data_IF_300959486893
#
_entry.id   IF_300959486893
#
_cell.length_a   1.000
_cell.length_b   1.000
_cell.length_c   1.000
_cell.angle_alpha   90.00
_cell.angle_beta   90.00
_cell.angle_gamma   90.00
#
_symmetry.space_group_name_H-M   'P 1'
#
loop_
_entity.id
_entity.type
_entity.pdbx_description
1 polymer ?
#
# COMPACT_ATOMS: atom_id res chain seq x y z
N UNK A 1 8.51 13.21 -0.10
CA UNK A 1 7.98 12.32 -0.55
C UNK A 1 8.78 11.88 -1.84
N UNK A 2 9.80 10.60 -2.13
CA UNK A 2 10.02 9.94 -3.62
C UNK A 2 8.84 9.03 -3.66
N UNK A 3 9.06 9.20 -5.47
CA UNK A 3 7.76 8.27 -5.78
C UNK A 3 8.79 7.44 -6.68
N UNK A 4 8.37 5.83 -6.73
CA UNK A 4 8.67 4.94 -7.15
C UNK A 4 7.32 4.25 -8.06
N UNK A 5 7.83 3.95 -9.13
CA UNK A 5 6.88 3.26 -10.07
C UNK A 5 7.42 1.95 -10.62
N UNK A 6 6.61 1.29 -10.79
CA UNK A 6 6.94 -0.41 -11.13
C UNK A 6 7.88 -0.91 -10.29
N UNK A 7 9.20 -0.51 -10.66
CA UNK A 7 10.37 -1.42 -9.89
C UNK A 7 11.03 -0.59 -9.22
N UNK A 8 11.48 -0.96 -7.60
CA UNK A 8 12.02 -0.23 -6.77
C UNK A 8 13.08 -0.12 -7.33
N UNK A 9 14.01 1.49 -6.91
CA UNK A 9 15.72 1.53 -7.39
C UNK A 9 15.83 0.92 -6.25
N UNK A 10 17.26 1.03 -6.21
CA UNK A 10 17.99 0.34 -5.02
C UNK A 10 18.71 1.19 -3.97
N UNK A 11 17.58 1.95 -3.72
CA UNK A 11 17.98 3.54 -2.99
C UNK A 11 16.40 3.01 -1.55
N UNK A 12 15.71 2.23 -1.62
CA UNK A 12 14.42 1.86 -0.69
C UNK A 12 15.18 1.44 0.49
N UNK A 13 15.42 2.48 1.41
CA UNK A 13 15.28 2.11 2.95
C UNK A 13 14.48 0.80 3.38
N UNK A 14 14.79 -0.04 4.48
CA UNK A 14 13.95 -0.62 5.30
C UNK A 14 13.25 0.22 5.77
N UNK A 15 11.15 0.08 5.39
CA UNK A 15 10.11 0.97 5.59
C UNK A 15 8.81 0.41 6.26
N UNK A 16 8.48 1.17 6.69
CA UNK A 16 6.38 0.77 7.25
C UNK A 16 5.73 1.24 6.12
N UNK A 17 4.81 0.09 5.59
CA UNK A 17 4.22 0.99 4.68
C UNK A 17 2.48 0.58 5.03
N UNK A 18 1.25 1.23 4.37
CA UNK A 18 0.51 0.97 4.25
C UNK A 18 -0.38 0.35 2.73
N UNK A 19 -1.18 0.30 2.30
CA UNK A 19 -1.79 0.00 1.02
C UNK A 19 -2.89 0.45 1.20
N UNK A 20 -3.41 0.76 0.19
CA UNK A 20 -5.13 1.74 -0.10
C UNK A 20 -4.61 2.29 -1.43
N UNK A 21 -5.98 2.60 -2.07
CA UNK A 21 -6.22 3.37 -3.01
C UNK A 21 -6.09 4.86 -3.10
N UNK A 22 -6.71 4.99 -1.55
CA UNK A 22 -6.61 6.32 -1.13
C UNK A 22 -6.81 7.64 -2.12
N UNK A 23 -8.17 7.08 -2.71
CA UNK A 23 -8.57 7.88 -3.47
C UNK A 23 -9.12 9.77 -2.75
N UNK A 24 -8.85 10.78 -3.23
CA UNK A 24 -9.03 11.88 -2.75
C UNK A 24 -8.05 12.50 -0.82
N UNK A 25 -6.91 11.02 -0.63
CA UNK A 25 -6.42 11.27 0.64
C UNK A 25 -7.38 12.18 1.92
N UNK A 26 -8.30 11.38 1.85
CA UNK A 26 -9.11 12.12 3.13
C UNK A 26 -8.93 12.15 4.46
N UNK A 27 -9.36 12.00 5.33
CA UNK A 27 -9.41 11.78 7.23
C UNK A 27 -8.86 10.81 7.47
N UNK A 28 -9.67 9.78 7.02
CA UNK A 28 -9.56 8.61 7.70
C UNK A 28 -7.58 7.72 6.74
N UNK A 29 -7.76 8.28 5.71
CA UNK A 29 -6.49 7.75 4.96
C UNK A 29 -4.99 8.41 5.70
N UNK A 30 -5.46 9.74 5.90
CA UNK A 30 -4.22 10.58 7.04
C UNK A 30 -4.09 10.01 7.78
N UNK A 31 -4.98 9.77 8.57
CA UNK A 31 -5.20 8.97 10.19
C UNK A 31 -4.18 7.98 10.24
N UNK A 32 -4.25 7.09 9.19
CA UNK A 32 -3.28 5.71 9.08
C UNK A 32 -2.02 6.14 8.54
N UNK A 33 -2.20 6.94 7.76
CA UNK A 33 -0.69 7.48 7.58
C UNK A 33 0.43 7.84 8.49
N UNK A 34 -0.54 8.87 8.95
CA UNK A 34 0.33 9.39 10.81
C UNK A 34 1.01 8.36 11.67
N UNK A 35 -0.44 6.65 11.58
CA UNK A 35 -0.19 5.97 11.93
C UNK A 35 0.93 5.15 11.93
N UNK A 36 1.42 4.91 10.39
CA UNK A 36 2.54 4.52 9.45
C UNK A 36 3.96 5.45 10.27
N UNK A 37 4.04 6.37 9.98
CA UNK A 37 4.94 7.23 10.29
C UNK A 37 5.65 7.62 11.82
N UNK A 38 4.73 6.69 12.43
CA UNK A 38 4.70 6.96 14.03
C UNK A 38 5.41 5.88 13.98
N UNK A 39 4.85 4.75 13.59
CA UNK A 39 5.58 3.22 13.61
C UNK A 39 7.19 3.41 12.86
N UNK A 40 7.18 4.19 12.23
CA UNK A 40 8.40 3.96 11.40
C UNK A 40 9.28 4.59 11.97
N UNK A 41 8.95 5.69 12.60
CA UNK A 41 9.52 6.62 13.05
C UNK A 41 9.92 5.73 14.56
N UNK A 42 9.70 5.39 15.23
CA UNK A 42 9.85 4.14 16.40
C UNK A 42 10.55 3.20 16.44
N UNK A 43 10.85 2.91 14.71
CA UNK A 43 11.68 1.40 14.79
C UNK A 43 12.81 2.01 14.00
N UNK A 44 12.98 3.49 13.70
CA UNK A 44 14.03 3.99 12.81
C UNK A 44 14.41 3.24 11.46
N UNK A 45 12.46 3.38 10.72
CA UNK A 45 12.46 2.85 9.39
C UNK A 45 11.75 4.20 8.60
N UNK A 46 11.70 3.85 7.60
CA UNK A 46 11.38 5.28 6.64
C UNK A 46 9.62 4.77 6.59
N UNK A 47 9.28 5.71 6.33
CA UNK A 47 7.57 5.66 6.35
C UNK A 47 7.13 5.05 4.69
N UNK A 48 6.38 4.49 4.27
CA UNK A 48 6.17 4.37 2.75
C UNK A 48 4.20 4.44 2.33
N UNK A 49 3.97 4.41 1.42
CA UNK A 49 2.37 3.97 1.23
C UNK A 49 2.53 3.32 -0.44
N UNK A 50 2.01 2.24 -0.27
CA UNK A 50 2.03 1.33 -1.16
C UNK A 50 0.35 1.66 -2.14
N UNK A 51 0.31 2.36 -3.37
CA UNK A 51 -1.14 2.70 -3.91
C UNK A 51 -1.07 1.86 -5.52
N UNK A 52 -2.37 2.58 -6.09
CA UNK A 52 -2.69 1.99 -7.51
C UNK A 52 -2.41 3.26 -8.22
N UNK A 53 -2.46 3.18 -9.67
CA UNK A 53 -2.50 4.60 -10.75
C UNK A 53 -4.01 4.35 -10.70
N UNK A 54 -4.44 2.92 -11.01
CA UNK A 54 -5.72 3.07 -11.55
C UNK A 54 -6.68 2.06 -10.49
N UNK A 55 -8.13 1.90 -10.39
CA UNK A 55 -8.63 1.30 -9.19
C UNK A 55 -8.33 -0.07 -8.96
N UNK A 56 -7.89 -1.31 -8.67
CA UNK A 56 -7.77 -2.72 -8.48
C UNK A 56 -8.93 -2.83 -9.29
N UNK A 57 -10.58 -2.88 -8.57
CA UNK A 57 -11.46 -3.30 -9.44
C UNK A 57 -11.63 -2.81 -10.97
N UNK A 58 -11.43 -1.59 -11.27
CA UNK A 58 -11.40 -1.65 -12.28
C UNK A 58 -10.97 -2.50 -13.55
N UNK A 59 -9.82 -3.57 -12.89
CA UNK A 59 -8.75 -4.20 -13.84
C UNK A 59 -9.79 -5.06 -13.59
N UNK A 60 -10.39 -5.35 -12.58
CA UNK A 60 -10.80 -6.75 -12.46
C UNK A 60 -12.17 -6.91 -12.85
N UNK A 61 -13.08 -5.71 -13.45
CA UNK A 61 -14.60 -5.73 -13.88
C UNK A 61 -14.38 -4.76 -14.98
N UNK A 62 -14.48 -4.93 -16.10
CA UNK A 62 -14.22 -4.09 -17.17
C UNK A 62 -14.99 -3.12 -17.41
N UNK A 63 -16.29 -3.23 -17.21
CA UNK A 63 -17.41 -2.21 -17.21
C UNK A 63 -17.46 -1.24 -15.54
N UNK A 64 -16.40 -1.74 -14.71
CA UNK A 64 -16.56 -0.94 -13.22
C UNK A 64 -15.53 0.41 -13.57
N UNK A 65 -16.40 1.82 -13.58
CA UNK A 65 -16.05 2.77 -13.98
C UNK A 65 -15.90 3.75 -12.60
N UNK A 66 -15.15 3.47 -11.45
CA UNK A 66 -15.57 4.28 -10.41
C UNK A 66 -15.31 5.83 -10.60
N UNK A 67 -15.98 6.92 -10.15
CA UNK A 67 -16.15 8.41 -10.42
C UNK A 67 -15.18 8.73 -9.20
N UNK A 68 -13.51 9.13 -9.55
CA UNK A 68 -12.45 9.45 -8.62
C UNK A 68 -12.89 10.80 -8.05
N UNK A 69 -12.40 11.17 -7.13
CA UNK A 69 -12.00 12.09 -6.80
C UNK A 69 -11.10 13.41 -6.67
N UNK A 70 -10.09 12.35 -7.14
CA UNK A 70 -8.54 12.92 -7.30
C UNK A 70 -7.84 12.31 -8.26
N UNK A 71 -7.72 12.84 -9.07
CA UNK A 71 -6.65 12.42 -10.72
C UNK A 71 -4.99 11.72 -9.54
N UNK A 72 -4.87 10.63 -10.47
CA UNK A 72 -3.28 10.40 -10.35
C UNK A 72 -2.34 11.32 -9.63
N UNK A 73 -2.26 12.58 -10.38
CA UNK A 73 -1.37 13.52 -9.94
C UNK A 73 -1.32 14.16 -8.94
N UNK A 74 -2.86 14.53 -9.01
CA UNK A 74 -3.51 15.16 -7.33
C UNK A 74 -3.28 14.53 -6.00
N UNK A 75 -3.51 12.68 -6.53
CA UNK A 75 -3.03 12.25 -5.31
C UNK A 75 -1.58 11.89 -4.85
N UNK A 76 -0.72 11.71 -5.85
CA UNK A 76 0.34 12.14 -5.72
C UNK A 76 0.95 13.30 -4.84
N UNK A 77 0.61 14.52 -5.17
CA UNK A 77 0.16 15.60 -4.64
C UNK A 77 0.22 15.66 -3.23
N UNK A 78 -1.19 15.08 -2.78
CA UNK A 78 -2.27 15.24 -1.27
C UNK A 78 -0.56 14.32 -0.56
N UNK A 79 -0.60 13.05 -1.06
CA UNK A 79 -0.16 11.89 -0.40
C UNK A 79 1.72 12.73 -0.06
N UNK A 80 2.61 13.51 -0.75
CA UNK A 80 3.31 14.56 -0.53
C UNK A 80 3.43 15.15 0.55
N UNK A 81 2.12 15.64 0.92
CA UNK A 81 1.50 16.58 1.43
C UNK A 81 1.32 16.23 3.03
N UNK A 82 1.48 15.02 3.10
CA UNK A 82 1.32 13.92 4.39
C UNK A 82 2.46 13.73 5.29
N UNK A 83 3.85 14.02 4.44
CA UNK A 83 5.29 13.73 5.19
C UNK A 83 5.73 12.16 4.93
N UNK A 84 4.75 11.82 4.28
CA UNK A 84 5.53 10.39 4.47
C UNK A 84 6.47 10.30 3.50
N UNK A 85 7.70 9.71 3.52
CA UNK A 85 8.56 9.42 2.85
C UNK A 85 8.92 8.77 1.36
N UNK A 86 7.87 7.55 1.00
CA UNK A 86 7.79 7.00 0.05
C UNK A 86 6.51 6.47 -0.72
N UNK A 87 6.43 7.42 -1.71
CA UNK A 87 4.85 6.16 -2.29
C UNK A 87 5.59 5.32 -3.31
N UNK A 88 4.96 4.55 -3.34
CA UNK A 88 5.41 3.35 -4.02
C UNK A 88 3.88 3.31 -4.82
N UNK A 89 3.83 3.20 -6.59
CA UNK A 89 3.28 3.21 -7.16
C UNK A 89 3.01 1.82 -7.75
N UNK A 90 1.76 0.94 -7.47
CA UNK A 90 2.45 -0.85 -8.36
C UNK A 90 1.04 -0.33 -9.38
N UNK A 91 1.40 -0.66 -10.39
CA UNK A 91 0.32 -1.54 -11.71
C UNK A 91 -0.39 -2.55 -10.77
N UNK A 92 -1.64 -2.52 -11.33
CA UNK A 92 -2.32 -3.51 -10.17
C UNK A 92 -3.11 -4.34 -11.92
N UNK A 93 -2.13 -5.94 -11.90
CA UNK A 93 -2.33 -6.41 -13.11
C UNK A 93 -3.02 -7.52 -12.99
N UNK A 94 -3.65 -7.99 -13.69
CA UNK A 94 -4.09 -9.55 -13.56
C UNK A 94 -3.39 -11.05 -12.67
N UNK A 95 -2.12 -10.60 -13.25
CA UNK A 95 -1.57 -11.08 -12.17
C UNK A 95 -1.09 -11.09 -10.59
N UNK A 96 -1.19 -9.76 -10.92
CA UNK A 96 -1.11 -9.59 -8.61
C UNK A 96 -2.59 -9.82 -8.50
N UNK A 97 -3.30 -9.39 -9.42
CA UNK A 97 -5.38 -9.72 -8.56
C UNK A 97 -5.31 -11.14 -8.44
N UNK A 98 -4.44 -12.01 -8.84
CA UNK A 98 -4.33 -13.26 -8.77
C UNK A 98 -3.57 -14.12 -7.48
N UNK A 99 -2.48 -13.08 -6.71
CA UNK A 99 -2.11 -13.66 -5.90
C UNK A 99 -2.54 -13.58 -4.54
N UNK A 100 -2.57 -14.78 -3.37
CA UNK A 100 -3.20 -14.47 -2.28
C UNK A 100 -2.57 -13.34 -1.21
N UNK A 101 -3.55 -12.57 -0.15
CA UNK A 101 -2.48 -11.85 0.64
C UNK A 101 -1.18 -12.05 1.13
N UNK A 102 -1.02 -13.63 1.42
CA UNK A 102 0.44 -13.86 1.82
C UNK A 102 1.62 -13.65 0.77
N UNK A 103 0.86 -14.16 -0.09
CA UNK A 103 1.82 -13.78 -1.63
C UNK A 103 1.97 -12.54 -1.82
N UNK A 104 1.39 -11.85 -1.89
CA UNK A 104 1.61 -10.29 -1.94
C UNK A 104 2.44 -9.48 -0.86
N UNK A 105 2.18 -9.62 0.26
CA UNK A 105 2.87 -9.63 1.50
C UNK A 105 4.47 -9.59 1.36
N UNK A 106 4.53 -11.53 0.83
CA UNK A 106 5.92 -11.44 0.82
C UNK A 106 6.90 -10.87 -0.41
N UNK A 107 6.05 -10.46 -1.31
CA UNK A 107 6.88 -9.13 -2.94
C UNK A 107 6.76 -8.39 -2.03
N UNK A 108 6.05 -7.32 -0.94
CA UNK A 108 6.08 -6.46 -0.36
C UNK A 108 7.39 -6.22 0.26
N UNK A 109 7.93 -7.05 1.18
CA UNK A 109 8.88 -7.62 1.94
C UNK A 109 10.21 -7.75 0.96
N UNK A 110 10.45 -8.12 -0.09
CA UNK A 110 11.03 -8.72 -0.52
C UNK A 110 11.73 -7.70 -1.93
N UNK A 111 10.86 -7.50 -2.38
CA UNK A 111 11.14 -6.29 -3.31
C UNK A 111 11.35 -4.11 -3.27
N UNK A 112 10.22 -4.14 -1.61
CA UNK A 112 9.85 -3.05 -1.74
C UNK A 112 10.68 -3.11 -0.19
N UNK A 113 11.62 -3.94 0.62
CA UNK A 113 11.89 -3.75 1.96
C UNK A 113 11.12 -3.33 3.22
N UNK A 114 9.83 -3.94 2.52
CA UNK A 114 8.40 -3.51 3.51
C UNK A 114 8.63 -4.16 4.82
N UNK A 115 9.08 -3.70 5.81
CA UNK A 115 9.51 -4.71 7.18
C UNK A 115 8.31 -4.26 8.21
N UNK A 116 7.33 -3.38 8.07
CA UNK A 116 5.54 -4.23 8.50
C UNK A 116 4.89 -3.26 7.85
N UNK A 117 3.70 -4.34 8.11
CA UNK A 117 2.39 -3.15 7.48
C UNK A 117 1.03 -2.97 8.66
N UNK A 118 1.24 -1.43 8.19
CA UNK A 118 -0.05 -0.85 9.32
C UNK A 118 -1.60 -0.94 7.79
N UNK A 119 -2.39 -1.55 8.52
CA UNK A 119 -3.27 -1.64 7.73
C UNK A 119 -4.76 -1.40 8.70
N UNK A 120 -5.96 -1.16 8.11
CA UNK A 120 -6.54 -0.68 8.73
C UNK A 120 -7.62 -1.86 8.60
N UNK A 121 -8.60 -2.26 10.42
CA UNK A 121 -9.05 -3.37 10.50
C UNK A 121 -9.68 -4.10 9.34
N UNK A 122 -10.65 -3.60 8.89
CA UNK A 122 -11.76 -3.49 7.86
C UNK A 122 -11.08 -3.55 5.74
N UNK A 123 -9.72 -3.03 6.12
CA UNK A 123 -8.99 -3.16 4.87
C UNK A 123 -9.05 -4.65 4.57
N UNK A 124 -9.11 -4.64 2.86
CA UNK A 124 -9.44 -6.22 2.53
C UNK A 124 -8.29 -6.72 1.74
N UNK A 125 -7.16 -7.10 1.18
CA UNK A 125 -6.57 -7.65 -0.08
C UNK A 125 -6.23 -8.85 -0.34
N UNK A 126 -6.03 -9.58 -1.55
CA UNK A 126 -5.41 -10.49 -1.90
C UNK A 126 -6.53 -11.30 -2.66
N UNK A 127 -6.65 -12.14 -3.17
CA UNK A 127 -7.59 -12.81 -4.10
C UNK A 127 -8.40 -13.13 -3.53
N UNK A 128 -9.64 -12.65 -3.89
CA UNK A 128 -10.88 -12.64 -3.56
C UNK A 128 -11.49 -12.11 -2.19
N UNK A 129 -10.27 -11.50 -1.66
CA UNK A 129 -10.01 -10.50 -0.79
C UNK A 129 -11.43 -11.84 0.80
N UNK A 130 -10.72 -12.84 0.67
CA UNK A 130 -11.20 -13.78 1.17
C UNK A 130 -10.53 -13.63 3.23
N UNK A 131 -9.31 -13.21 2.91
CA UNK A 131 -8.49 -13.27 4.13
C UNK A 131 -8.92 -11.89 5.23
N UNK A 132 -8.64 -12.19 6.41
CA UNK A 132 -9.26 -10.84 6.92
C UNK A 132 -8.14 -10.01 8.13
N UNK A 133 -8.11 -9.20 8.90
CA UNK A 133 -6.67 -8.36 9.64
C UNK A 133 -6.32 -9.86 10.55
N UNK A 134 -6.29 -10.08 10.80
CA UNK A 134 -6.13 -11.80 11.52
C UNK A 134 -5.59 -12.47 10.88
N UNK A 135 -6.00 -13.17 9.46
CA UNK A 135 -5.07 -13.71 8.77
C UNK A 135 -3.56 -12.59 8.50
N UNK A 136 -3.52 -11.45 8.20
CA UNK A 136 -2.51 -10.31 7.77
C UNK A 136 -2.01 -10.56 8.97
N UNK A 137 -2.13 -10.29 10.33
CA UNK A 137 -1.28 -10.67 11.59
C UNK A 137 -0.37 -11.83 11.72
N UNK A 138 -1.14 -12.63 11.15
CA UNK A 138 -0.58 -14.11 11.01
C UNK A 138 0.51 -14.53 10.31
N UNK A 139 0.13 -13.86 8.83
CA UNK A 139 1.21 -13.92 7.55
C UNK A 139 2.20 -13.33 7.91
N UNK A 140 1.99 -11.88 8.72
CA UNK A 140 3.04 -11.05 8.94
C UNK A 140 4.46 -11.47 9.65
N UNK A 141 4.10 -12.82 10.83
CA UNK A 141 4.62 -13.25 11.88
C UNK A 141 5.41 -14.58 11.07
N UNK A 142 4.55 -14.75 10.08
CA UNK A 142 5.19 -15.94 9.42
C UNK A 142 6.47 -15.60 8.26
N UNK A 143 6.23 -14.61 7.87
CA UNK A 143 7.07 -13.63 6.82
C UNK A 143 8.14 -12.43 7.89
N UNK A 144 8.40 -12.64 8.85
CA UNK A 144 8.93 -11.59 10.07
C UNK A 144 8.45 -10.49 9.87
N UNK A 145 7.98 -9.52 9.42
CA UNK A 145 6.92 -8.85 9.87
C UNK A 145 6.35 -8.12 10.85
#
# INVERSE_FOLDING_TARGET
MQLFCETPGFDIRPNVATIGFFDGVHRGHRYLIEQVRAVAAGRGLASSVVTFPVHPREVMQADYHPKLLTTCDEKVSLLAKTGVDYCMMLDFTPEIARLSAREFMSILKERYQIQALVVGYDHRFGHNRSDGFEDYVRYGCELGM
#
